data_IF_871652933598
#
_entry.id   IF_871652933598
#
_cell.length_a   1.000
_cell.length_b   1.000
_cell.length_c   1.000
_cell.angle_alpha   90.00
_cell.angle_beta   90.00
_cell.angle_gamma   90.00
#
_symmetry.space_group_name_H-M   'P 1'
#
loop_
_entity.id
_entity.type
_entity.pdbx_description
1 polymer ?
#
# COMPACT_ATOMS: atom_id res chain seq x y z
N UNK A 1 58.87 20.35 43.92
CA UNK A 1 59.24 20.34 42.91
C UNK A 1 58.01 19.59 42.14
N UNK A 2 57.40 20.26 41.08
CA UNK A 2 56.14 19.65 40.40
C UNK A 2 56.27 17.91 39.85
N UNK A 3 55.26 17.55 39.74
CA UNK A 3 54.14 17.85 38.20
C UNK A 3 52.73 16.95 38.76
N UNK A 4 51.77 17.94 38.73
CA UNK A 4 50.41 17.19 37.95
C UNK A 4 50.54 16.01 36.92
N UNK A 5 49.44 15.31 37.33
CA UNK A 5 48.80 14.50 35.86
C UNK A 5 47.13 14.20 36.51
N UNK A 6 46.59 14.75 36.69
CA UNK A 6 44.91 14.71 35.92
C UNK A 6 44.53 13.17 35.39
N UNK A 7 44.10 12.12 35.64
CA UNK A 7 43.91 11.59 34.67
C UNK A 7 42.01 11.89 34.13
N UNK A 8 42.00 11.93 33.11
CA UNK A 8 40.86 12.50 32.55
C UNK A 8 39.66 11.79 32.21
N UNK A 9 38.46 12.00 32.35
CA UNK A 9 36.87 11.14 32.27
C UNK A 9 37.10 10.34 31.77
N UNK A 10 36.59 9.27 31.83
CA UNK A 10 35.89 8.11 30.94
C UNK A 10 34.52 8.48 30.52
N UNK A 11 34.53 9.50 29.72
CA UNK A 11 32.94 9.13 29.30
C UNK A 11 32.79 8.05 28.57
N UNK A 12 31.63 7.33 29.13
CA UNK A 12 31.05 6.35 28.58
C UNK A 12 29.74 6.75 27.72
N UNK A 13 30.63 6.41 26.62
CA UNK A 13 29.55 6.76 25.29
C UNK A 13 28.97 5.41 25.46
N UNK A 14 27.52 5.12 26.34
CA UNK A 14 26.18 4.07 25.65
C UNK A 14 25.35 4.53 24.93
N UNK A 15 26.02 3.51 23.70
CA UNK A 15 25.17 3.73 22.16
C UNK A 15 24.70 2.94 22.68
N UNK A 16 22.94 3.36 23.49
CA UNK A 16 21.38 2.50 23.45
C UNK A 16 21.33 2.38 22.14
N UNK A 17 21.03 0.56 21.90
CA UNK A 17 20.52 0.12 20.89
C UNK A 17 19.08 0.77 20.92
N UNK A 18 18.48 1.63 19.70
CA UNK A 18 17.53 1.61 19.21
C UNK A 18 16.58 0.39 18.99
N UNK A 19 16.01 0.37 19.95
CA UNK A 19 14.98 -1.23 19.92
C UNK A 19 14.16 -1.10 18.59
N UNK A 20 14.23 -1.48 17.35
CA UNK A 20 13.68 -1.01 16.28
C UNK A 20 12.29 -2.13 16.54
N UNK A 21 11.09 -1.03 16.32
CA UNK A 21 9.71 -1.04 16.82
C UNK A 21 9.35 -1.52 15.00
N UNK A 22 9.09 -3.07 15.55
CA UNK A 22 8.03 -3.89 14.39
C UNK A 22 6.63 -3.34 13.97
N UNK A 23 6.31 -3.32 12.92
CA UNK A 23 4.92 -3.32 12.31
C UNK A 23 4.34 -4.45 11.99
N UNK A 24 2.87 -4.89 11.94
CA UNK A 24 2.43 -5.90 11.91
C UNK A 24 1.21 -5.19 10.84
N UNK A 25 1.14 -6.07 9.56
CA UNK A 25 -0.19 -5.50 8.47
C UNK A 25 -0.82 -6.68 8.18
N UNK A 26 -1.35 -6.76 7.44
CA UNK A 26 -2.75 -8.07 7.14
C UNK A 26 -2.76 -7.75 5.34
N UNK A 27 -2.71 -8.79 4.93
CA UNK A 27 -3.63 -8.86 3.34
C UNK A 27 -4.75 -9.90 3.13
N UNK A 28 -5.33 -8.95 2.79
CA UNK A 28 -6.56 -10.15 2.46
C UNK A 28 -7.37 -9.91 1.08
N UNK A 29 -8.13 -11.03 0.51
CA UNK A 29 -8.48 -11.72 -0.88
C UNK A 29 -10.24 -11.00 -0.69
N UNK A 30 -10.60 -10.64 -2.17
CA UNK A 30 -11.82 -9.29 -2.04
C UNK A 30 -13.26 -10.80 -2.00
N UNK A 31 -13.25 -11.66 -1.49
CA UNK A 31 -13.97 -13.11 -2.03
C UNK A 31 -15.20 -13.11 -1.26
N UNK A 32 -15.53 -11.99 -0.42
CA UNK A 32 -16.39 -11.92 0.49
C UNK A 32 -17.44 -10.87 0.29
N UNK A 33 -18.94 -10.82 1.20
CA UNK A 33 -19.69 -9.93 1.06
C UNK A 33 -18.85 -8.45 1.56
N UNK A 34 -19.67 -7.55 1.22
CA UNK A 34 -19.25 -6.06 1.66
C UNK A 34 -19.12 -6.12 3.13
N UNK A 35 -20.50 -6.47 3.58
CA UNK A 35 -20.70 -6.33 5.11
C UNK A 35 -19.04 -7.26 5.98
N UNK A 36 -19.10 -8.00 5.46
CA UNK A 36 -17.86 -9.14 6.09
C UNK A 36 -16.50 -8.35 5.55
N UNK A 37 -16.34 -7.72 4.32
CA UNK A 37 -15.09 -7.22 4.44
C UNK A 37 -15.03 -5.68 5.35
N UNK A 38 -16.28 -5.16 5.68
CA UNK A 38 -15.92 -3.65 6.60
C UNK A 38 -16.04 -4.88 8.07
N UNK A 39 -16.81 -5.89 8.10
CA UNK A 39 -16.89 -6.58 9.84
C UNK A 39 -15.06 -7.01 10.08
N UNK A 40 -14.23 -7.26 8.89
CA UNK A 40 -13.06 -7.67 9.52
C UNK A 40 -12.07 -6.62 9.10
N UNK A 41 -11.86 -6.14 8.54
CA UNK A 41 -11.39 -4.81 8.44
C UNK A 41 -11.42 -3.94 9.82
N UNK A 42 -12.61 -3.79 10.65
CA UNK A 42 -12.53 -3.20 11.90
C UNK A 42 -12.05 -3.84 12.91
N UNK A 43 -12.40 -5.26 12.56
CA UNK A 43 -11.60 -6.18 14.01
C UNK A 43 -10.16 -6.47 13.78
N UNK A 44 -9.74 -6.32 12.20
CA UNK A 44 -8.09 -5.89 12.32
C UNK A 44 -7.35 -5.07 12.94
N UNK A 45 -8.06 -3.30 12.80
CA UNK A 45 -8.04 -2.39 13.79
C UNK A 45 -8.10 -2.71 14.99
N UNK A 46 -8.96 -3.26 15.64
CA UNK A 46 -9.70 -3.85 17.14
C UNK A 46 -8.27 -4.21 17.68
N UNK A 47 -8.00 -5.28 16.81
CA UNK A 47 -6.65 -6.36 17.27
C UNK A 47 -5.33 -6.03 16.93
N UNK A 48 -5.31 -4.21 16.73
CA UNK A 48 -4.09 -3.71 16.79
C UNK A 48 -3.08 -3.78 15.56
N UNK A 49 -3.38 -4.48 14.23
CA UNK A 49 -2.87 -4.49 13.27
C UNK A 49 -2.59 -3.23 12.60
N UNK A 50 -1.34 -2.32 12.17
CA UNK A 50 -0.78 -1.22 12.20
C UNK A 50 -1.20 -0.38 10.55
N UNK A 51 -1.71 -1.85 9.81
CA UNK A 51 -2.01 -2.13 8.16
C UNK A 51 -2.78 -2.95 7.66
N UNK A 52 -3.60 -2.69 6.87
CA UNK A 52 -4.95 -3.71 5.84
C UNK A 52 -4.35 -3.39 4.65
N UNK A 53 -4.23 -4.54 3.37
CA UNK A 53 -4.07 -4.59 2.39
C UNK A 53 -4.83 -5.35 1.47
N UNK A 54 -5.19 -4.73 0.60
CA UNK A 54 -5.83 -6.25 -0.59
C UNK A 54 -5.11 -6.27 -1.87
N UNK A 55 -5.30 -6.97 -3.02
CA UNK A 55 -4.68 -7.68 -4.17
C UNK A 55 -5.29 -6.63 -5.42
N UNK A 56 -4.63 -6.63 -5.87
CA UNK A 56 -5.01 -5.70 -7.29
C UNK A 56 -5.23 -6.57 -8.24
N UNK A 57 -5.67 -7.38 -8.33
CA UNK A 57 -6.88 -8.29 -9.02
C UNK A 57 -8.33 -8.15 -9.05
N UNK A 58 -8.86 -8.87 -10.77
CA UNK A 58 -10.13 -8.54 -10.96
C UNK A 58 -10.43 -9.88 -10.83
N UNK A 59 -9.92 -10.94 -10.60
CA UNK A 59 -10.54 -12.13 -9.60
C UNK A 59 -9.64 -12.72 -9.10
N UNK A 60 -9.96 -13.98 -8.14
CA UNK A 60 -9.10 -15.03 -7.31
C UNK A 60 -8.64 -15.74 -8.36
N UNK A 61 -6.98 -15.30 -8.20
CA UNK A 61 -5.74 -16.54 -8.62
C UNK A 61 -6.14 -17.88 -8.43
N UNK A 62 -6.47 -17.69 -7.61
CA UNK A 62 -6.89 -19.81 -6.83
C UNK A 62 -8.15 -20.25 -6.78
N UNK A 63 -9.27 -19.23 -7.23
CA UNK A 63 -10.44 -19.66 -7.40
C UNK A 63 -11.05 -17.92 -8.90
N UNK A 64 -10.47 -18.26 -9.64
CA UNK A 64 -11.50 -17.54 -10.92
C UNK A 64 -13.17 -17.16 -11.01
N UNK A 65 -13.58 -18.49 -10.58
CA UNK A 65 -14.98 -18.39 -10.85
C UNK A 65 -15.55 -17.88 -9.77
N UNK A 66 -14.59 -17.01 -8.73
CA UNK A 66 -15.53 -16.78 -7.30
C UNK A 66 -15.85 -15.69 -7.47
N UNK A 67 -17.01 -15.04 -6.64
CA UNK A 67 -16.65 -13.48 -6.28
C UNK A 67 -15.83 -12.46 -5.77
N UNK A 68 -15.29 -11.81 -6.35
CA UNK A 68 -14.23 -10.87 -6.39
C UNK A 68 -14.73 -9.16 -6.41
N UNK A 69 -14.25 -8.49 -5.66
CA UNK A 69 -14.84 -7.29 -6.11
C UNK A 69 -13.21 -6.53 -6.28
N UNK A 70 -13.49 -5.66 -7.38
CA UNK A 70 -12.09 -4.83 -7.45
C UNK A 70 -11.76 -3.68 -6.43
N UNK A 71 -10.47 -3.98 -6.58
CA UNK A 71 -9.40 -2.93 -5.06
C UNK A 71 -9.73 -2.49 -4.62
N UNK A 72 -9.78 -0.75 -5.45
CA UNK A 72 -9.60 0.65 -5.59
C UNK A 72 -10.82 0.54 -5.06
N UNK A 73 -11.83 0.41 -5.70
CA UNK A 73 -13.26 0.65 -4.89
C UNK A 73 -13.63 0.27 -3.58
N UNK A 74 -13.49 -1.08 -3.65
CA UNK A 74 -13.49 -1.41 -2.26
C UNK A 74 -13.04 -0.91 -1.52
N UNK A 75 -11.18 -0.59 -1.11
CA UNK A 75 -10.51 0.22 -0.25
C UNK A 75 -11.44 1.51 -0.39
N UNK A 76 -11.64 2.49 -1.26
CA UNK A 76 -12.34 3.32 -0.89
C UNK A 76 -13.71 3.55 0.20
N UNK A 77 -14.12 2.16 0.16
CA UNK A 77 -15.84 1.92 0.93
C UNK A 77 -14.32 1.72 2.04
N UNK A 78 -13.75 0.80 1.92
CA UNK A 78 -13.28 -0.03 3.46
C UNK A 78 -12.64 1.42 4.26
N UNK A 79 -11.60 2.45 3.57
CA UNK A 79 -11.06 3.68 4.21
C UNK A 79 -12.38 4.15 4.99
N UNK A 80 -13.27 4.48 4.48
CA UNK A 80 -14.70 5.40 5.07
C UNK A 80 -14.79 4.37 6.76
N UNK A 81 -15.22 3.37 6.65
CA UNK A 81 -15.04 2.46 7.60
C UNK A 81 -14.47 1.89 8.83
N UNK A 82 -12.94 2.78 8.80
CA UNK A 82 -11.89 2.29 9.85
C UNK A 82 -11.43 3.56 10.19
N UNK A 83 -10.78 4.16 11.03
CA UNK A 83 -10.67 5.39 11.79
C UNK A 83 -8.68 5.53 12.09
N UNK A 84 -8.07 4.06 11.86
CA UNK A 84 -6.74 4.50 12.70
C UNK A 84 -6.09 3.75 11.61
N UNK A 85 -6.12 2.64 11.22
CA UNK A 85 -5.36 1.33 10.66
C UNK A 85 -4.99 1.83 9.08
N UNK A 86 -3.96 2.08 8.49
CA UNK A 86 -2.89 2.09 7.73
C UNK A 86 -3.91 1.43 6.38
N UNK A 87 -4.11 1.86 5.26
CA UNK A 87 -4.68 0.93 4.39
C UNK A 87 -3.99 1.25 2.44
N UNK A 88 -4.27 -0.23 2.29
CA UNK A 88 -3.54 0.13 0.50
C UNK A 88 -3.72 -1.00 -0.49
N UNK A 89 -3.14 -0.98 -1.14
CA UNK A 89 -3.09 -2.13 -2.18
C UNK A 89 -1.87 -2.40 -2.90
N UNK A 90 -1.31 -4.30 -2.11
CA UNK A 90 -0.40 -4.89 -2.42
C UNK A 90 -0.47 -5.59 -3.58
N UNK A 91 -0.21 -5.65 -4.60
CA UNK A 91 0.57 -4.37 -4.83
C UNK A 91 -0.36 -4.02 -6.55
N UNK A 92 -0.94 -2.51 -6.58
CA UNK A 92 -1.65 -1.86 -7.74
C UNK A 92 -0.86 -2.61 -9.13
N UNK A 93 -1.41 -2.70 -9.99
CA UNK A 93 -1.09 -3.60 -11.21
C UNK A 93 -0.97 -2.18 -11.85
N UNK A 94 0.03 -2.42 -12.97
CA UNK A 94 0.16 -0.85 -13.43
C UNK A 94 -0.50 -1.00 -14.69
N UNK A 95 -0.97 -1.96 -15.21
CA UNK A 95 -1.95 -2.41 -16.44
C UNK A 95 -3.25 -2.25 -16.44
N UNK A 96 -3.86 -1.85 -15.46
CA UNK A 96 -5.33 -1.99 -15.44
C UNK A 96 -5.89 -0.45 -15.38
N UNK A 97 -4.63 0.59 -15.23
CA UNK A 97 -5.54 1.87 -15.41
C UNK A 97 -4.23 2.88 -15.62
N UNK A 98 -4.83 4.14 -16.23
CA UNK A 98 -3.28 4.98 -16.56
C UNK A 98 -2.61 5.44 -15.11
N UNK A 99 -1.59 5.69 -15.12
CA UNK A 99 -1.16 6.39 -13.85
C UNK A 99 -1.44 7.54 -13.11
N UNK A 100 -1.85 8.51 -14.28
CA UNK A 100 -2.36 9.80 -13.80
C UNK A 100 -4.02 9.43 -13.31
N UNK A 101 -4.49 8.21 -13.64
CA UNK A 101 -6.03 8.04 -13.17
C UNK A 101 -6.00 7.31 -11.83
N UNK A 102 -4.69 6.82 -11.62
CA UNK A 102 -4.58 5.89 -10.07
C UNK A 102 -3.84 7.51 -9.16
N UNK A 103 -3.07 8.29 -9.73
CA UNK A 103 -2.81 9.39 -9.02
C UNK A 103 -3.95 10.10 -8.39
N UNK A 104 -5.36 10.44 -9.09
CA UNK A 104 -6.21 10.86 -8.58
C UNK A 104 -6.80 10.39 -8.09
N UNK A 105 -7.25 8.74 -8.33
CA UNK A 105 -8.16 7.70 -7.06
C UNK A 105 -7.08 7.63 -6.05
N UNK A 106 -5.75 7.63 -5.78
CA UNK A 106 -5.00 7.60 -4.49
C UNK A 106 -4.94 9.15 -3.72
N UNK A 107 -5.64 10.10 -4.16
CA UNK A 107 -5.63 10.89 -3.54
C UNK A 107 -6.91 11.47 -3.13
N UNK A 108 -8.07 10.97 -3.79
CA UNK A 108 -9.53 10.55 -3.25
C UNK A 108 -9.63 9.45 -1.95
N UNK A 109 -8.67 8.76 -2.16
CA UNK A 109 -8.90 7.41 -0.87
C UNK A 109 -8.06 7.90 0.19
N UNK A 110 -6.77 9.13 0.05
CA UNK A 110 -6.34 9.39 1.03
C UNK A 110 -6.75 10.70 1.88
N UNK A 111 -7.65 11.16 1.41
CA UNK A 111 -8.94 12.06 1.69
C UNK A 111 -10.11 11.30 2.60
N UNK A 112 -10.48 10.52 1.87
CA UNK A 112 -11.49 9.86 2.24
C UNK A 112 -10.83 8.94 3.87
N UNK A 113 -9.65 8.38 3.86
CA UNK A 113 -9.07 7.95 4.62
C UNK A 113 -8.28 8.51 5.73
N UNK A 114 -8.33 10.15 5.44
CA UNK A 114 -7.72 11.07 6.30
C UNK A 114 -6.05 10.85 6.95
N UNK A 115 -5.62 10.61 5.64
CA UNK A 115 -3.87 10.72 5.25
C UNK A 115 -3.35 9.31 5.94
N UNK A 116 -4.27 7.82 5.51
CA UNK A 116 -4.14 7.00 6.21
C UNK A 116 -3.50 6.38 5.04
N UNK A 117 -3.52 6.51 3.66
CA UNK A 117 -3.26 5.63 2.47
C UNK A 117 -1.58 5.46 2.38
N UNK A 118 -1.70 3.83 2.31
CA UNK A 118 -0.28 4.13 1.33
C UNK A 118 -0.59 2.77 0.02
N UNK A 119 0.43 3.91 -0.94
CA UNK A 119 0.15 3.42 -2.19
C UNK A 119 1.07 2.34 -2.74
N UNK A 120 0.77 0.85 -2.65
CA UNK A 120 1.91 -0.28 -3.44
C UNK A 120 1.48 -0.25 -4.91
N UNK A 121 2.82 -0.02 -5.76
CA UNK A 121 3.24 -0.20 -7.28
C UNK A 121 3.55 -1.31 -7.48
N UNK A 122 2.76 -1.89 -8.62
CA UNK A 122 3.70 -2.85 -8.88
C UNK A 122 3.70 -3.32 -10.81
N UNK A 123 4.30 -4.03 -11.33
CA UNK A 123 4.54 -3.51 -13.03
C UNK A 123 3.46 -4.43 -13.58
N UNK A 124 2.61 -5.50 -13.01
CA UNK A 124 1.50 -6.29 -13.79
C UNK A 124 2.13 -7.80 -13.65
N UNK A 125 2.24 -8.65 -13.42
CA UNK A 125 2.38 -10.48 -13.50
C UNK A 125 1.02 -11.51 -13.82
N UNK A 126 -0.11 -11.09 -13.56
CA UNK A 126 -1.23 -12.40 -13.62
C UNK A 126 -1.99 -11.68 -15.28
N UNK A 127 -1.24 -12.47 -16.48
CA UNK A 127 -1.56 -12.35 -17.65
C UNK A 127 -3.50 -13.07 -17.85
N UNK A 128 -3.64 -14.17 -17.26
CA UNK A 128 -5.46 -14.94 -17.42
C UNK A 128 -6.00 -13.70 -17.09
N UNK A 129 -6.29 -12.82 -16.10
CA UNK A 129 -7.30 -11.71 -15.96
C UNK A 129 -7.13 -10.42 -17.03
N UNK A 130 -5.93 -10.24 -17.39
CA UNK A 130 -5.72 -10.01 -18.84
C UNK A 130 -6.68 -10.15 -20.09
N UNK A 131 -6.32 -11.34 -19.98
CA UNK A 131 -7.10 -12.33 -21.69
C UNK A 131 -8.28 -12.06 -21.18
N UNK A 132 -9.08 -12.38 -19.75
CA UNK A 132 -10.30 -12.53 -19.44
C UNK A 132 -11.39 -11.16 -19.58
N UNK A 133 -10.70 -10.34 -18.92
CA UNK A 133 -11.37 -8.97 -19.40
C UNK A 133 -10.76 -8.10 -20.49
N UNK A 134 -10.03 -8.81 -21.74
CA UNK A 134 -9.55 -7.91 -22.45
C UNK A 134 -8.86 -6.84 -22.20
N UNK A 135 -8.04 -6.66 -21.53
CA UNK A 135 -7.06 -6.07 -21.00
C UNK A 135 -5.29 -6.56 -22.02
N UNK A 136 -4.78 -5.48 -22.64
CA UNK A 136 -3.29 -5.47 -23.06
C UNK A 136 -2.67 -6.24 -21.91
N UNK A 137 -1.66 -7.33 -22.05
CA UNK A 137 -0.26 -7.38 -21.37
C UNK A 137 0.34 -7.21 -22.32
N UNK A 138 1.56 -6.33 -21.77
CA UNK A 138 2.82 -6.08 -22.51
C UNK A 138 3.58 -7.10 -22.09
N UNK A 139 4.71 -7.32 -23.18
CA UNK A 139 6.02 -7.75 -23.35
C UNK A 139 6.72 -7.64 -21.80
N UNK A 140 7.38 -7.94 -20.76
CA UNK A 140 7.87 -7.92 -19.64
C UNK A 140 8.93 -6.61 -20.01
N UNK A 141 9.68 -6.52 -20.94
CA UNK A 141 10.63 -5.22 -21.26
C UNK A 141 9.45 -3.86 -21.33
N UNK A 142 8.71 -4.00 -21.70
CA UNK A 142 8.02 -2.82 -21.52
C UNK A 142 6.63 -2.50 -20.42
N UNK A 143 6.07 -3.76 -19.50
CA UNK A 143 5.70 -3.56 -18.36
C UNK A 143 6.73 -2.67 -17.54
N UNK A 144 8.17 -3.01 -17.02
CA UNK A 144 9.32 -2.06 -16.30
C UNK A 144 9.60 -0.65 -16.61
N UNK A 145 9.43 -0.39 -18.51
CA UNK A 145 9.42 0.65 -18.84
C UNK A 145 8.16 1.32 -18.14
N UNK A 146 7.18 0.79 -18.24
CA UNK A 146 5.60 1.58 -18.03
C UNK A 146 5.65 1.39 -16.42
N UNK A 147 5.96 0.63 -15.21
CA UNK A 147 6.35 0.52 -14.31
C UNK A 147 6.93 1.88 -14.03
N UNK A 148 8.14 2.25 -14.34
CA UNK A 148 9.27 3.48 -14.09
C UNK A 148 8.49 5.19 -14.28
N UNK A 149 7.87 4.60 -15.50
CA UNK A 149 7.18 6.02 -15.90
C UNK A 149 6.02 6.18 -14.76
N UNK A 150 5.43 5.28 -14.62
CA UNK A 150 3.77 4.86 -13.00
C UNK A 150 4.53 5.70 -12.06
N UNK A 151 5.43 5.26 -11.12
CA UNK A 151 6.52 5.76 -10.23
C UNK A 151 6.51 7.18 -10.22
N UNK A 152 7.02 7.60 -11.59
CA UNK A 152 6.85 8.87 -11.41
C UNK A 152 6.29 10.14 -11.62
N UNK A 153 5.40 9.35 -12.81
CA UNK A 153 3.84 10.41 -12.61
C UNK A 153 3.23 10.29 -11.86
N UNK A 154 2.75 9.18 -10.49
CA UNK A 154 2.04 9.49 -9.51
C UNK A 154 2.88 10.43 -8.33
N UNK A 155 4.51 9.77 -8.42
CA UNK A 155 5.43 10.73 -6.94
C UNK A 155 5.13 12.39 -7.51
N UNK A 156 4.91 12.79 -8.93
CA UNK A 156 4.93 14.32 -9.47
C UNK A 156 3.49 14.54 -8.57
N UNK A 157 2.15 13.82 -9.14
CA UNK A 157 1.00 14.51 -9.00
C UNK A 157 0.77 14.13 -7.47
N UNK A 158 1.04 13.61 -6.59
CA UNK A 158 0.86 13.20 -5.25
C UNK A 158 1.43 14.91 -4.23
N UNK A 159 2.44 15.35 -4.75
CA UNK A 159 3.12 16.01 -4.43
C UNK A 159 2.99 17.09 -4.53
N UNK A 160 1.76 17.88 -5.32
CA UNK A 160 1.20 18.78 -5.71
C UNK A 160 0.08 19.09 -4.92
N UNK A 161 0.32 20.51 -4.12
CA UNK A 161 -1.00 20.93 -3.40
C UNK A 161 -2.42 21.55 -4.39
N UNK A 162 -2.28 20.58 -5.18
CA UNK A 162 -3.84 21.23 -5.98
C UNK A 162 -4.77 19.71 -6.00
N UNK A 163 -4.55 18.77 -4.98
CA UNK A 163 -4.90 17.50 -4.10
C UNK A 163 -5.90 18.25 -3.14
N UNK A 164 -7.38 19.60 -3.36
CA UNK A 164 -8.42 20.22 -2.58
C UNK A 164 -9.54 19.52 -2.84
#
# INVERSE_FOLDING_TARGET
MFYDSVAPNAHMHGRGRMARRFRFGICTDQNMTWEKNVERWQWFEKLGFESAWLCDHLIQPSRPQGPYFEAWTLLAGLAAQTEKIRIGVLVTSNTFRHPSVLARMAVTVDHISNGRLEVGLGAGWYEPEHTMFGIPFPETKELVARFREAVQVVDLITREDTSS
#
